data_IF_759885976578
#
_entry.id   IF_759885976578
#
_cell.length_a   1.000
_cell.length_b   1.000
_cell.length_c   1.000
_cell.angle_alpha   90.00
_cell.angle_beta   90.00
_cell.angle_gamma   90.00
#
_symmetry.space_group_name_H-M   'P 1'
#
loop_
_entity.id
_entity.type
_entity.pdbx_description
1 polymer ?
#
# COMPACT_ATOMS: atom_id res chain seq x y z
N UNK A 1 -19.15 -15.63 -29.89
CA UNK A 1 -18.56 -15.58 -29.11
C UNK A 1 -18.93 -14.66 -28.26
N UNK A 2 -19.68 -14.56 -27.08
CA UNK A 2 -19.50 -13.44 -26.45
C UNK A 2 -18.25 -13.09 -25.47
N UNK A 3 -17.92 -12.16 -25.36
CA UNK A 3 -16.74 -11.52 -24.75
C UNK A 3 -17.31 -11.18 -23.13
N UNK A 4 -17.03 -12.46 -22.27
CA UNK A 4 -17.50 -12.06 -20.80
C UNK A 4 -16.82 -10.57 -20.41
N UNK A 5 -17.63 -9.62 -20.25
CA UNK A 5 -16.98 -8.53 -19.68
C UNK A 5 -17.03 -9.07 -18.39
N UNK A 6 -16.03 -8.93 -17.66
CA UNK A 6 -15.17 -8.68 -16.24
C UNK A 6 -16.49 -8.06 -15.82
N UNK A 7 -16.70 -8.83 -14.78
CA UNK A 7 -18.05 -8.37 -13.44
C UNK A 7 -17.67 -7.21 -12.32
N UNK A 8 -17.94 -6.04 -12.15
CA UNK A 8 -17.84 -5.85 -10.86
C UNK A 8 -18.04 -6.44 -10.00
N UNK A 9 -16.80 -6.60 -8.87
CA UNK A 9 -17.15 -7.35 -7.66
C UNK A 9 -17.97 -8.32 -6.85
N UNK A 10 -17.33 -9.13 -7.63
CA UNK A 10 -18.19 -10.24 -6.64
C UNK A 10 -17.04 -11.32 -6.15
N UNK A 11 -15.94 -10.77 -5.71
CA UNK A 11 -14.75 -11.62 -4.59
C UNK A 11 -14.78 -10.41 -3.57
N UNK A 12 -15.15 -10.99 -2.29
CA UNK A 12 -14.64 -10.60 -1.01
C UNK A 12 -13.57 -10.52 -0.65
N UNK A 13 -12.24 -9.84 -0.90
CA UNK A 13 -11.39 -10.39 -0.35
C UNK A 13 -10.49 -9.51 -1.56
N UNK A 14 -8.94 -8.86 -0.72
CA UNK A 14 -7.74 -8.12 -1.35
C UNK A 14 -7.54 -8.28 -2.73
N UNK A 15 -6.96 -7.97 -3.40
CA UNK A 15 -6.17 -8.48 -4.83
C UNK A 15 -4.82 -8.48 -4.38
N UNK A 16 -4.09 -9.40 -5.04
CA UNK A 16 -2.64 -9.86 -4.98
C UNK A 16 -2.13 -9.46 -5.90
N UNK A 17 -2.74 -9.03 -7.74
CA UNK A 17 -2.16 -8.88 -8.57
C UNK A 17 -3.07 -7.53 -9.17
N UNK A 18 -2.19 -6.86 -10.18
CA UNK A 18 -2.79 -5.89 -10.75
C UNK A 18 -3.01 -5.97 -12.26
N UNK A 19 -4.14 -6.37 -12.64
CA UNK A 19 -4.73 -6.37 -14.24
C UNK A 19 -4.38 -4.84 -14.74
N UNK A 20 -4.54 -4.91 -16.19
CA UNK A 20 -4.39 -3.92 -17.10
C UNK A 20 -5.90 -2.88 -16.92
N UNK A 21 -7.04 -2.95 -16.48
CA UNK A 21 -7.89 -2.38 -15.83
C UNK A 21 -7.61 -1.64 -14.50
N UNK A 22 -7.26 -2.65 -13.79
CA UNK A 22 -7.30 -1.72 -12.41
C UNK A 22 -5.63 -1.02 -12.15
N UNK A 23 -4.33 -1.36 -13.17
CA UNK A 23 -3.69 -0.53 -13.41
C UNK A 23 -4.01 0.99 -14.32
N UNK A 24 -4.65 0.90 -14.88
CA UNK A 24 -5.58 2.20 -15.57
C UNK A 24 -5.85 3.01 -14.33
N UNK A 25 -6.72 2.65 -13.70
CA UNK A 25 -7.06 3.63 -12.44
C UNK A 25 -6.39 3.55 -11.72
N UNK A 26 -5.61 2.99 -11.11
CA UNK A 26 -4.23 3.14 -10.11
C UNK A 26 -3.49 4.15 -10.67
N UNK A 27 -3.09 4.56 -11.76
CA UNK A 27 -2.10 5.68 -12.33
C UNK A 27 -2.71 6.80 -12.16
N UNK A 28 -4.62 6.90 -12.24
CA UNK A 28 -5.07 8.35 -11.94
C UNK A 28 -4.75 8.66 -10.75
N UNK A 29 -4.26 7.94 -9.78
CA UNK A 29 -3.61 8.31 -8.32
C UNK A 29 -2.64 8.97 -8.17
N UNK A 30 -1.91 8.86 -9.26
CA UNK A 30 -0.41 9.43 -8.95
C UNK A 30 -0.48 10.95 -8.91
N UNK A 31 0.70 11.60 -8.50
CA UNK A 31 0.92 12.85 -8.23
C UNK A 31 -0.28 13.87 -6.79
N UNK A 32 -1.20 12.49 -6.49
CA UNK A 32 -1.90 12.55 -4.80
C UNK A 32 -0.77 12.40 -3.90
N UNK A 33 -0.81 13.64 -3.16
CA UNK A 33 -0.50 13.87 -1.64
C UNK A 33 -0.69 12.54 -0.35
N UNK A 34 0.14 12.11 -0.08
CA UNK A 34 -0.33 11.39 1.01
C UNK A 34 -0.54 12.21 2.07
N UNK A 35 -1.54 12.16 3.10
CA UNK A 35 -2.31 13.06 4.10
C UNK A 35 -2.04 12.00 5.23
N UNK A 36 -2.19 10.88 5.36
CA UNK A 36 -1.93 10.04 6.35
C UNK A 36 -1.45 8.75 6.36
N UNK A 37 -0.58 8.10 7.16
CA UNK A 37 -0.90 6.75 7.14
C UNK A 37 -0.54 5.84 8.32
N UNK A 38 -1.94 4.79 8.72
CA UNK A 38 -1.55 3.68 9.76
C UNK A 38 -0.84 2.53 9.63
N UNK A 39 -0.32 2.16 10.60
CA UNK A 39 0.54 1.07 10.68
C UNK A 39 -0.47 -0.11 12.00
N UNK A 40 -1.02 -1.05 11.43
CA UNK A 40 -1.31 -1.88 11.62
C UNK A 40 -0.43 -2.50 13.17
N UNK A 41 -1.28 -2.88 14.84
CA UNK A 41 -0.42 -3.71 15.31
C UNK A 41 0.03 -5.02 15.39
N UNK A 42 -1.41 -5.35 14.74
CA UNK A 42 -0.77 -6.88 14.71
C UNK A 42 -1.32 -6.89 13.16
N UNK A 43 -0.28 -7.54 12.15
CA UNK A 43 -0.43 -8.14 10.62
C UNK A 43 -1.32 -9.15 10.70
N UNK A 44 -2.17 -9.06 9.28
CA UNK A 44 -3.55 -10.15 8.98
C UNK A 44 -2.37 -10.96 9.23
N UNK A 45 -1.24 -11.42 8.38
CA UNK A 45 0.02 -12.22 8.32
C UNK A 45 0.17 -13.12 9.51
N UNK A 46 0.12 -12.22 11.01
CA UNK A 46 0.15 -12.49 12.15
C UNK A 46 -0.98 -13.33 12.35
N UNK A 47 -2.41 -12.81 12.23
CA UNK A 47 -3.28 -13.48 12.50
C UNK A 47 -3.39 -14.89 11.87
N UNK A 48 -3.30 -14.99 10.73
CA UNK A 48 -3.46 -16.46 10.13
C UNK A 48 -1.92 -17.35 10.40
N UNK A 49 -0.84 -16.84 10.94
CA UNK A 49 -0.04 -17.69 11.17
C UNK A 49 -0.27 -18.98 11.71
N UNK A 50 0.22 -20.37 11.42
CA UNK A 50 -0.51 -21.76 11.49
C UNK A 50 -1.25 -21.90 11.17
N UNK A 51 -1.56 -21.38 10.47
CA UNK A 51 -3.13 -22.08 9.61
C UNK A 51 -2.07 -22.83 8.32
N UNK A 52 -2.41 -24.23 7.78
CA UNK A 52 -1.51 -24.95 6.67
C UNK A 52 -1.82 -24.27 5.57
N UNK A 53 -0.75 -23.80 4.84
CA UNK A 53 -0.69 -23.06 3.51
C UNK A 53 0.07 -21.87 3.48
N UNK A 54 0.07 -21.01 4.63
CA UNK A 54 0.61 -20.12 5.09
C UNK A 54 2.09 -20.08 5.26
N UNK A 55 3.23 -19.42 4.63
CA UNK A 55 4.52 -19.39 4.56
C UNK A 55 4.70 -18.34 5.71
N UNK A 56 5.98 -19.29 6.34
CA UNK A 56 7.22 -18.63 7.30
C UNK A 56 8.30 -17.57 7.13
N UNK A 57 7.46 -17.06 5.87
CA UNK A 57 8.42 -15.56 5.41
C UNK A 57 8.71 -14.50 7.04
N UNK A 58 9.15 -13.78 6.71
CA UNK A 58 9.05 -12.35 7.26
C UNK A 58 7.99 -11.79 7.02
N UNK A 59 7.37 -11.74 8.18
CA UNK A 59 5.90 -10.87 8.38
C UNK A 59 5.84 -9.51 8.04
N UNK A 60 5.55 -9.29 6.97
CA UNK A 60 5.48 -7.45 6.05
C UNK A 60 4.48 -7.19 7.59
N UNK A 61 4.28 -5.53 7.32
CA UNK A 61 3.37 -4.75 8.10
C UNK A 61 1.83 -4.92 7.33
N UNK A 62 1.05 -4.44 8.08
CA UNK A 62 -0.46 -4.09 7.28
C UNK A 62 -0.10 -2.39 7.49
N UNK A 63 -0.98 -1.78 6.38
CA UNK A 63 -0.43 -0.16 6.13
C UNK A 63 -2.24 0.34 5.35
N UNK A 64 -3.09 1.07 6.58
CA UNK A 64 -3.65 1.98 5.79
C UNK A 64 -3.03 3.45 4.91
N UNK A 65 -3.55 3.75 3.82
CA UNK A 65 -2.56 4.85 3.40
C UNK A 65 -3.68 5.52 2.84
N UNK A 66 -3.83 7.30 3.52
CA UNK A 66 -4.98 8.02 3.08
C UNK A 66 -3.97 8.80 1.87
N UNK A 67 -4.66 9.61 1.09
CA UNK A 67 -4.78 10.42 0.20
C UNK A 67 -5.59 11.35 0.33
N UNK A 68 -5.18 12.59 -0.16
CA UNK A 68 -5.74 14.19 -0.14
C UNK A 68 -7.28 14.28 -0.84
N UNK A 69 -7.47 13.66 -1.60
CA UNK A 69 -8.24 13.61 -2.49
C UNK A 69 -10.15 12.64 -2.01
N UNK A 70 -9.69 12.10 -0.99
CA UNK A 70 -10.71 10.86 -0.21
C UNK A 70 -10.52 9.76 -0.86
N UNK A 71 -9.44 9.43 -1.32
CA UNK A 71 -9.02 7.78 -1.74
C UNK A 71 -8.11 6.98 -0.59
N UNK A 72 -8.62 5.96 -0.51
CA UNK A 72 -7.22 5.44 0.71
C UNK A 72 -7.27 3.94 0.51
N UNK A 73 -5.60 3.23 0.45
CA UNK A 73 -5.64 2.05 0.18
C UNK A 73 -5.31 1.61 1.61
N UNK A 74 -6.09 0.19 1.53
CA UNK A 74 -5.96 -1.01 2.84
C UNK A 74 -4.50 -1.80 1.94
N UNK A 75 -2.99 -1.85 2.74
CA UNK A 75 -2.47 -2.39 2.06
C UNK A 75 -1.99 -3.52 3.15
N UNK A 76 -1.95 -4.84 2.48
CA UNK A 76 -1.48 -6.10 3.36
C UNK A 76 -0.61 -6.87 3.19
N UNK A 77 0.29 -7.19 4.22
CA UNK A 77 1.60 -7.82 4.20
C UNK A 77 2.64 -7.12 3.39
N UNK A 78 3.05 -5.95 3.57
CA UNK A 78 3.74 -4.73 2.78
C UNK A 78 5.61 -4.85 3.74
N UNK A 79 6.20 -4.37 2.44
CA UNK A 79 7.64 -3.98 2.56
C UNK A 79 8.09 -2.87 2.30
N UNK A 80 8.57 -1.95 2.85
CA UNK A 80 9.03 -0.66 2.73
C UNK A 80 10.35 -0.35 2.81
N UNK A 81 10.83 -0.02 1.57
CA UNK A 81 12.10 -0.08 0.97
C UNK A 81 12.63 1.79 0.99
N UNK A 82 13.80 2.10 1.76
CA UNK A 82 14.31 3.15 1.75
C UNK A 82 15.02 3.23 0.07
N UNK A 83 14.96 2.35 0.01
CA UNK A 83 15.56 2.48 -1.88
C UNK A 83 15.82 1.42 -2.35
N UNK A 84 16.04 0.76 -3.72
CA UNK A 84 16.00 -0.53 -4.34
C UNK A 84 16.88 -1.41 -3.84
N UNK A 85 18.39 -0.77 -3.35
CA UNK A 85 19.54 -1.78 -3.26
C UNK A 85 19.51 -2.13 -1.69
N UNK A 86 18.52 -1.14 -0.68
CA UNK A 86 18.78 -1.75 0.62
C UNK A 86 17.76 -2.62 0.94
N UNK A 87 17.74 -3.32 2.12
CA UNK A 87 16.82 -4.36 3.20
C UNK A 87 15.65 -2.98 3.45
N UNK A 88 14.62 -4.20 3.35
CA UNK A 88 13.45 -3.29 4.00
C UNK A 88 12.86 -2.99 5.76
N UNK A 89 12.77 -2.20 5.79
CA UNK A 89 12.49 -1.55 6.96
C UNK A 89 11.57 -2.64 7.67
N UNK A 90 12.29 -3.23 8.72
CA UNK A 90 11.27 -4.30 9.45
C UNK A 90 10.79 -4.01 10.89
N UNK A 91 11.43 -3.31 11.42
CA UNK A 91 11.46 -2.54 12.93
C UNK A 91 10.50 -1.39 12.55
N UNK A 92 8.85 -1.69 13.12
CA UNK A 92 7.52 -1.28 13.03
C UNK A 92 7.75 0.04 13.72
N UNK A 93 8.57 0.51 14.45
CA UNK A 93 8.42 1.72 14.92
C UNK A 93 9.23 2.64 14.28
N UNK A 94 10.33 2.45 14.23
CA UNK A 94 11.02 3.11 13.04
C UNK A 94 10.28 3.58 11.90
N UNK A 95 9.54 2.14 11.51
CA UNK A 95 9.09 2.58 9.66
C UNK A 95 7.36 3.39 10.33
N UNK A 96 6.92 3.64 11.49
CA UNK A 96 5.94 4.38 12.12
C UNK A 96 6.47 6.10 11.83
N UNK A 97 8.07 5.83 12.30
CA UNK A 97 8.11 7.26 12.74
C UNK A 97 8.85 8.19 11.15
N UNK A 98 9.19 6.71 10.38
CA UNK A 98 9.71 7.52 9.54
C UNK A 98 8.71 8.04 7.88
N UNK A 99 7.53 6.98 8.28
CA UNK A 99 6.03 7.34 7.49
C UNK A 99 5.83 9.18 8.11
N UNK A 100 5.31 9.24 8.91
CA UNK A 100 5.24 10.15 10.17
C UNK A 100 5.90 11.08 9.79
N UNK A 101 7.71 11.76 9.80
CA UNK A 101 8.19 12.25 9.53
C UNK A 101 8.23 12.57 8.03
N UNK A 102 8.10 11.54 6.74
CA UNK A 102 8.09 12.00 5.45
C UNK A 102 6.46 12.33 5.09
N UNK A 103 5.65 12.03 5.72
CA UNK A 103 4.46 12.47 5.31
C UNK A 103 4.03 14.75 6.20
N UNK A 104 4.56 14.44 7.10
CA UNK A 104 4.79 15.92 7.94
C UNK A 104 5.88 16.69 6.71
N UNK A 105 6.43 16.44 6.45
CA UNK A 105 7.40 17.42 5.40
C UNK A 105 6.94 17.47 4.17
N UNK A 106 5.67 16.50 3.85
CA UNK A 106 5.01 16.43 2.08
C UNK A 106 5.27 15.35 1.90
N UNK A 107 4.69 14.32 1.64
CA UNK A 107 4.70 12.80 0.81
C UNK A 107 3.66 13.07 -0.22
N UNK A 108 4.27 12.18 -0.89
CA UNK A 108 3.53 12.02 -2.15
C UNK A 108 3.56 10.88 -3.12
N UNK A 109 2.07 9.91 -3.37
CA UNK A 109 2.46 9.06 -4.71
C UNK A 109 2.99 9.40 -5.67
N UNK A 110 4.45 9.10 -6.12
CA UNK A 110 4.60 9.73 -7.31
C UNK A 110 4.54 9.00 -8.70
N UNK A 111 4.41 7.04 -8.42
CA UNK A 111 4.24 6.37 -9.14
C UNK A 111 3.39 4.95 -8.85
N UNK A 112 2.95 4.66 -9.68
CA UNK A 112 2.04 3.32 -9.58
C UNK A 112 2.99 2.54 -10.51
N UNK A 113 3.53 1.35 -9.82
CA UNK A 113 4.30 0.14 -10.52
C UNK A 113 4.02 -1.23 -10.46
N UNK A 114 4.39 -2.34 -10.91
CA UNK A 114 4.16 -3.27 -10.96
C UNK A 114 5.61 -4.29 -10.73
N UNK A 115 5.39 -5.29 -9.87
CA UNK A 115 7.05 -6.33 -10.13
C UNK A 115 6.39 -7.05 -11.23
N UNK A 116 7.35 -8.29 -11.18
CA UNK A 116 7.61 -9.22 -12.13
C UNK A 116 6.50 -10.30 -12.28
N UNK A 117 6.02 -10.48 -10.67
CA UNK A 117 4.71 -10.94 -10.36
C UNK A 117 3.30 -10.30 -10.23
N UNK A 118 3.54 -9.28 -11.11
CA UNK A 118 2.10 -8.25 -11.13
C UNK A 118 1.99 -7.73 -10.12
N UNK A 119 2.91 -7.65 -8.71
CA UNK A 119 2.41 -7.50 -7.74
C UNK A 119 2.51 -5.78 -7.57
N UNK A 120 1.41 -5.02 -6.51
CA UNK A 120 1.32 -3.84 -6.60
C UNK A 120 2.73 -2.92 -5.87
N UNK A 121 3.21 -2.31 -6.11
CA UNK A 121 4.46 -1.65 -5.94
C UNK A 121 4.01 0.04 -6.18
N UNK A 122 3.86 0.96 -4.58
CA UNK A 122 3.82 2.55 -4.50
C UNK A 122 5.02 2.75 -4.40
N UNK A 123 5.23 3.97 -5.03
CA UNK A 123 6.93 4.70 -5.11
C UNK A 123 6.34 5.69 -4.60
N UNK A 124 6.07 6.43 -2.89
CA UNK A 124 6.32 7.74 -2.48
C UNK A 124 7.62 8.61 -2.45
N UNK A 125 7.51 9.92 -3.42
CA UNK A 125 8.37 10.73 -3.22
C UNK A 125 8.48 12.45 -2.53
N UNK A 126 9.55 12.38 -2.69
CA UNK A 126 9.60 13.64 -1.85
C UNK A 126 9.98 14.80 -2.96
N UNK A 127 9.64 15.91 -3.67
CA UNK A 127 10.37 16.51 -4.98
C UNK A 127 10.57 15.74 -5.80
N UNK A 128 9.60 14.97 -6.23
CA UNK A 128 10.10 14.15 -7.37
C UNK A 128 11.13 13.13 -7.00
N UNK A 129 11.31 12.91 -5.91
CA UNK A 129 12.64 11.96 -5.46
C UNK A 129 12.26 11.17 -4.17
N UNK A 130 12.06 9.60 -5.35
CA UNK A 130 11.79 8.37 -4.53
C UNK A 130 12.51 8.61 -3.29
N UNK A 131 11.48 8.76 -2.41
CA UNK A 131 11.89 7.83 -0.63
C UNK A 131 11.16 7.01 -0.18
N UNK A 132 10.63 5.90 -0.50
CA UNK A 132 9.74 4.63 -0.10
C UNK A 132 9.42 4.53 -1.32
N UNK A 133 9.62 2.51 -1.32
CA UNK A 133 9.33 2.02 -2.16
C UNK A 133 8.61 1.13 -1.40
N UNK A 134 7.00 0.76 -2.00
CA UNK A 134 6.00 -0.39 -0.90
C UNK A 134 5.80 -1.21 -1.83
N UNK A 135 6.51 -2.28 -1.57
CA UNK A 135 5.94 -3.33 -2.30
C UNK A 135 4.70 -3.86 -1.07
N UNK A 136 4.03 -4.65 -2.39
CA UNK A 136 2.17 -4.59 -1.49
C UNK A 136 2.06 -5.98 -1.94
N UNK A 137 1.76 -7.04 -0.82
CA UNK A 137 1.13 -8.09 -0.75
C UNK A 137 0.14 -8.39 -1.19
N UNK A 138 -1.41 -7.37 -0.50
CA UNK A 138 -2.33 -7.35 -1.34
C UNK A 138 -2.90 -6.42 -0.85
N UNK A 139 -4.22 -5.66 -1.54
CA UNK A 139 -4.42 -4.24 -1.61
C UNK A 139 -6.28 -4.41 -1.75
N UNK A 140 -6.66 -3.00 -1.15
CA UNK A 140 -8.10 -2.99 -1.34
C UNK A 140 -8.12 -1.12 -1.59
N UNK A 141 -9.05 -0.37 -2.90
CA UNK A 141 -9.07 0.76 -2.68
C UNK A 141 -10.57 0.95 -2.60
N UNK A 142 -10.59 2.10 -1.18
CA UNK A 142 -11.85 2.70 -0.90
C UNK A 142 -11.50 4.09 -0.61
N UNK A 143 -13.25 4.61 -0.49
CA UNK A 143 -13.28 6.46 -0.53
C UNK A 143 -13.39 6.55 1.15
N UNK A 144 -13.02 7.52 1.63
CA UNK A 144 -12.71 7.95 2.99
C UNK A 144 -13.42 9.43 3.26
N UNK A 145 -14.03 9.98 4.38
CA UNK A 145 -14.92 10.53 4.40
C UNK A 145 -13.92 11.68 5.67
N UNK A 146 -14.02 11.23 6.49
CA UNK A 146 -13.11 11.65 7.77
C UNK A 146 -11.46 11.05 7.73
N UNK A 147 -10.72 11.59 8.43
CA UNK A 147 -8.96 10.79 9.02
C UNK A 147 -9.49 10.08 10.24
N UNK A 148 -8.32 9.17 10.58
CA UNK A 148 -8.88 8.60 11.65
C UNK A 148 -8.24 9.33 13.04
N UNK A 149 -9.00 9.05 13.75
CA UNK A 149 -8.18 9.99 15.28
C UNK A 149 -7.12 10.13 15.40
N UNK A 150 -6.48 10.64 15.70
CA UNK A 150 -4.82 10.56 15.81
C UNK A 150 -3.97 11.27 14.52
N UNK A 151 -4.49 11.30 13.34
CA UNK A 151 -3.64 12.45 11.92
C UNK A 151 -3.47 12.94 12.41
N UNK A 152 -2.61 13.73 12.66
CA UNK A 152 -2.17 15.28 12.69
C UNK A 152 -2.17 16.14 11.53
N UNK A 153 -3.18 17.51 11.88
CA UNK A 153 -3.11 18.31 11.58
C UNK A 153 -2.32 19.07 10.74
#
# INVERSE_FOLDING_TARGET
MPVSTPQPNDADGPFTQVDDEQYNNLVELEGQKVVHAAIWEDALADALAGLPGVNDGPAGVDIDLYLKDGVYFELYGVFCYPTLDQDPILDRAALESQLAALIATGLWLEEIAVDEDEALVLVLAQNHRPRLYVQVGAWLLDEWEELPDGAAS
#
